data_IF_768718364238
#
_entry.id   IF_768718364238
#
_cell.length_a   1.000
_cell.length_b   1.000
_cell.length_c   1.000
_cell.angle_alpha   90.00
_cell.angle_beta   90.00
_cell.angle_gamma   90.00
#
_symmetry.space_group_name_H-M   'P 1'
#
loop_
_entity.id
_entity.type
_entity.pdbx_description
1 polymer ?
#
# COMPACT_ATOMS: atom_id res chain seq x y z
N UNK A 1 -2.49 -12.06 14.12
CA UNK A 1 -2.82 -10.92 13.94
C UNK A 1 -2.61 -10.08 12.47
N UNK A 2 -3.21 -9.82 11.69
CA UNK A 2 -3.14 -9.52 10.49
C UNK A 2 -2.29 -7.83 10.54
N UNK A 3 -1.35 -7.52 9.70
CA UNK A 3 -1.36 -6.13 9.28
C UNK A 3 -2.42 -5.23 8.79
N UNK A 4 -2.96 -4.23 9.49
CA UNK A 4 -4.00 -2.96 9.04
C UNK A 4 -2.74 -1.82 9.40
N UNK A 5 -3.34 -0.84 8.78
CA UNK A 5 -3.36 0.22 8.90
C UNK A 5 -3.67 0.75 9.91
N UNK A 6 -3.22 1.46 10.80
CA UNK A 6 -3.70 2.03 11.96
C UNK A 6 -2.45 3.81 12.32
N UNK A 7 -3.95 4.63 12.53
CA UNK A 7 -3.19 6.05 13.02
C UNK A 7 -2.77 6.30 14.03
N UNK A 8 -1.77 6.51 14.55
CA UNK A 8 -0.95 6.65 15.81
C UNK A 8 -1.57 8.52 16.47
N UNK A 9 -2.51 8.47 17.17
CA UNK A 9 -2.54 9.67 18.16
C UNK A 9 -1.36 10.34 18.53
N UNK A 10 -1.41 11.53 18.77
CA UNK A 10 -0.10 12.09 19.73
C UNK A 10 -0.09 12.24 21.11
N UNK A 11 -1.07 12.33 21.61
CA UNK A 11 -1.83 12.26 22.98
C UNK A 11 -1.66 11.07 23.62
N UNK A 12 -0.59 10.11 22.99
CA UNK A 12 -0.89 8.86 23.10
C UNK A 12 -2.18 7.59 23.52
N UNK A 13 -3.34 8.07 22.92
CA UNK A 13 -4.53 7.28 22.91
C UNK A 13 -4.44 6.05 22.03
N UNK A 14 -5.22 5.18 21.95
CA UNK A 14 -5.33 4.04 21.26
C UNK A 14 -5.44 4.58 20.07
N UNK A 15 -4.56 3.74 19.03
CA UNK A 15 -4.33 3.77 17.61
C UNK A 15 -5.99 3.79 16.70
N UNK A 16 -6.18 4.83 15.67
CA UNK A 16 -7.46 4.18 15.39
C UNK A 16 -7.17 3.23 14.18
N UNK A 17 -7.94 2.45 13.45
CA UNK A 17 -8.19 1.27 12.53
C UNK A 17 -8.48 2.13 11.28
N UNK A 18 -7.60 2.39 10.12
CA UNK A 18 -7.30 3.19 9.08
C UNK A 18 -8.18 1.91 7.82
N UNK A 19 -7.96 1.20 7.70
CA UNK A 19 -8.10 -0.08 6.56
C UNK A 19 -9.14 -1.11 7.37
N UNK A 20 -10.17 -1.42 6.59
CA UNK A 20 -11.27 -2.75 7.50
C UNK A 20 -11.38 -3.60 6.65
N UNK A 21 -10.42 -3.42 5.10
CA UNK A 21 -10.67 -4.98 4.22
C UNK A 21 -10.47 -6.04 4.72
N UNK A 22 -10.64 -7.62 3.93
CA UNK A 22 -9.72 -8.05 3.90
C UNK A 22 -8.63 -8.63 3.22
N UNK A 23 -7.91 -7.52 3.00
CA UNK A 23 -6.68 -7.55 2.45
C UNK A 23 -4.98 -7.70 3.73
N UNK A 24 -4.00 -7.95 2.90
CA UNK A 24 -3.33 -7.85 4.35
C UNK A 24 -2.15 -6.64 3.72
N UNK A 25 -2.30 -5.22 4.95
CA UNK A 25 -2.41 -3.75 4.56
C UNK A 25 -0.85 -3.52 5.03
N UNK A 26 0.20 -2.94 3.77
CA UNK A 26 1.24 -2.22 4.10
C UNK A 26 1.86 -1.20 3.69
N UNK A 27 2.55 -0.77 4.31
CA UNK A 27 3.83 0.28 3.78
C UNK A 27 2.50 1.66 3.30
N UNK A 28 2.23 2.42 4.04
CA UNK A 28 1.52 3.36 4.52
C UNK A 28 2.17 5.09 4.04
N UNK A 29 1.78 5.23 3.11
CA UNK A 29 2.54 6.69 2.78
C UNK A 29 1.28 7.72 2.67
N UNK A 30 1.03 8.55 3.37
CA UNK A 30 -0.06 9.91 3.31
C UNK A 30 0.55 10.74 2.42
N UNK A 31 -0.44 11.50 1.69
CA UNK A 31 0.21 12.76 0.67
C UNK A 31 0.57 13.69 1.50
N UNK A 32 0.85 15.01 0.65
CA UNK A 32 1.58 15.95 1.90
C UNK A 32 0.27 16.88 2.41
N UNK A 33 -0.92 16.84 2.00
CA UNK A 33 -2.60 17.48 2.29
C UNK A 33 -3.17 16.47 3.21
N UNK A 34 -2.70 15.16 3.59
CA UNK A 34 -3.32 14.47 4.70
C UNK A 34 -4.62 14.12 4.37
N UNK A 35 -5.14 13.53 3.11
CA UNK A 35 -6.02 13.60 2.71
C UNK A 35 -6.75 12.39 1.86
N UNK A 36 -5.04 12.14 1.22
CA UNK A 36 -4.99 10.48 0.89
C UNK A 36 -3.95 9.73 1.57
N UNK A 37 -4.26 8.62 1.92
CA UNK A 37 -3.14 7.33 2.30
C UNK A 37 -3.13 6.38 0.49
N UNK A 38 -1.97 6.39 0.79
CA UNK A 38 -1.37 5.28 -0.30
C UNK A 38 -1.47 4.31 0.71
N UNK A 39 -2.12 2.52 0.50
CA UNK A 39 -1.37 1.17 0.85
C UNK A 39 -0.79 0.15 0.17
N UNK A 40 -0.11 -0.48 -0.24
CA UNK A 40 0.12 -1.75 -0.50
C UNK A 40 -0.30 -2.95 -0.23
N UNK A 41 -1.50 -3.61 -0.44
CA UNK A 41 -2.50 -4.64 -0.31
C UNK A 41 -2.08 -5.80 -0.93
N UNK A 42 -2.07 -6.66 -0.17
CA UNK A 42 -1.84 -7.89 -0.38
C UNK A 42 -2.79 -9.23 0.46
N UNK A 43 -3.08 -10.06 -0.75
CA UNK A 43 -3.55 -11.48 -0.15
C UNK A 43 -3.78 -11.61 1.64
N UNK A 44 -4.98 -12.11 2.04
CA UNK A 44 -4.91 -12.29 3.83
C UNK A 44 -3.84 -12.98 4.21
N UNK A 45 -3.92 -14.56 3.10
CA UNK A 45 -2.41 -15.12 3.80
C UNK A 45 -0.54 -14.81 3.35
N UNK A 46 -0.78 -13.51 3.28
CA UNK A 46 0.37 -12.71 2.87
C UNK A 46 1.10 -12.29 4.04
N UNK A 47 2.26 -13.04 4.65
CA UNK A 47 3.37 -12.81 5.51
C UNK A 47 4.39 -12.06 5.76
N UNK A 48 4.66 -11.84 4.49
CA UNK A 48 5.58 -10.68 4.27
C UNK A 48 5.12 -10.18 3.05
N UNK A 49 6.28 -8.85 2.58
CA UNK A 49 6.10 -8.28 0.81
C UNK A 49 7.38 -9.50 0.25
N UNK A 50 7.28 -10.28 -0.74
CA UNK A 50 8.69 -11.34 -1.11
C UNK A 50 9.49 -10.20 -1.40
N UNK A 51 10.58 -10.75 -1.80
CA UNK A 51 12.04 -9.95 -2.45
C UNK A 51 11.28 -10.65 -4.04
N UNK A 52 10.48 -11.36 -4.48
CA UNK A 52 10.14 -12.59 -5.75
C UNK A 52 9.34 -11.67 -6.74
N UNK A 53 9.75 -12.04 -7.92
CA UNK A 53 9.44 -11.26 -9.22
C UNK A 53 7.59 -11.80 -9.02
N UNK A 54 7.07 -13.01 -8.02
CA UNK A 54 5.58 -13.36 -8.69
C UNK A 54 5.20 -13.26 -8.07
N UNK A 55 4.55 -12.24 -6.55
CA UNK A 55 4.24 -12.19 -5.76
C UNK A 55 2.63 -11.48 -6.06
N UNK A 56 1.59 -11.52 -5.98
CA UNK A 56 0.36 -10.79 -6.38
C UNK A 56 0.00 -9.36 -5.34
N UNK A 57 0.78 -8.99 -4.66
CA UNK A 57 1.34 -8.18 -3.63
C UNK A 57 1.09 -6.90 -5.01
N UNK A 58 0.15 -6.00 -4.55
CA UNK A 58 0.32 -4.77 -5.61
C UNK A 58 -1.29 -4.12 -6.02
N UNK A 59 -2.44 -3.96 -4.66
CA UNK A 59 -2.57 -2.88 -5.13
C UNK A 59 -2.65 -1.61 -4.49
N UNK A 60 -2.19 -0.49 -5.02
CA UNK A 60 -2.11 0.92 -4.92
C UNK A 60 -3.55 1.41 -4.13
N UNK A 61 -3.86 1.32 -2.82
CA UNK A 61 -4.86 1.56 -2.32
C UNK A 61 -5.08 3.32 -2.40
N UNK A 62 -6.18 4.05 -2.82
CA UNK A 62 -5.91 5.41 -1.68
C UNK A 62 -7.32 5.57 -1.23
N UNK A 63 -6.60 5.10 -0.01
CA UNK A 63 -7.54 5.43 1.35
C UNK A 63 -7.75 6.78 1.31
N UNK A 64 -9.03 7.19 1.23
CA UNK A 64 -9.85 8.48 2.54
C UNK A 64 -10.84 7.56 3.20
N UNK A 65 -12.12 8.01 3.02
CA UNK A 65 -12.64 7.22 4.44
C UNK A 65 -13.34 5.51 3.93
N UNK A 66 -13.03 5.87 2.19
CA UNK A 66 -12.99 4.15 1.68
C UNK A 66 -11.91 3.78 0.77
N UNK A 67 -11.76 2.47 0.94
CA UNK A 67 -10.74 1.95 0.42
C UNK A 67 -11.18 1.47 -1.23
N UNK A 68 -10.19 1.94 -2.09
CA UNK A 68 -10.96 1.52 -3.59
C UNK A 68 -9.00 1.50 -4.16
N UNK A 69 -8.91 0.10 -4.69
CA UNK A 69 -7.77 -0.05 -5.52
C UNK A 69 -7.79 1.14 -6.41
N UNK A 70 -7.02 1.70 -7.10
CA UNK A 70 -6.41 2.58 -7.98
C UNK A 70 -5.40 1.90 -9.16
N UNK A 71 -4.61 0.83 -8.86
CA UNK A 71 -3.92 0.33 -9.80
C UNK A 71 -3.54 -1.17 -8.93
N UNK A 72 -3.28 -2.24 -10.22
CA UNK A 72 -2.45 -3.53 -9.52
C UNK A 72 -0.87 -3.84 -10.04
N UNK A 73 -0.21 -3.63 -9.36
CA UNK A 73 0.87 -3.74 -9.50
C UNK A 73 1.80 -4.98 -9.29
N UNK A 74 2.92 -5.34 -10.02
CA UNK A 74 3.42 -6.66 -9.33
C UNK A 74 5.24 -6.20 -9.09
N UNK A 75 5.34 -6.85 -8.37
CA UNK A 75 7.10 -6.86 -7.44
C UNK A 75 7.51 -7.32 -6.10
N UNK A 76 7.93 -6.91 -5.91
CA UNK A 76 8.81 -7.20 -4.41
C UNK A 76 8.93 -5.80 -2.97
N UNK A 77 9.63 -6.59 -2.39
CA UNK A 77 10.59 -5.42 -1.14
C UNK A 77 11.06 -4.92 -1.84
N UNK A 78 11.23 -3.75 -1.71
CA UNK A 78 12.34 -2.45 -2.17
C UNK A 78 11.72 -2.17 -3.37
N UNK A 79 10.53 -2.08 -3.90
CA UNK A 79 10.67 -2.06 -5.17
C UNK A 79 8.97 -1.10 -5.62
N UNK A 80 7.88 -2.23 -4.76
CA UNK A 80 6.78 -1.66 -5.06
C UNK A 80 6.28 -0.75 -3.60
N UNK A 81 7.08 -0.86 -2.52
CA UNK A 81 6.71 -0.40 -1.30
C UNK A 81 7.12 0.74 -0.72
N UNK A 82 7.71 1.33 -1.82
CA UNK A 82 8.27 2.57 -1.95
C UNK A 82 7.50 3.96 -3.03
N UNK A 83 6.08 3.90 -2.94
CA UNK A 83 5.82 5.15 -4.07
C UNK A 83 5.90 6.39 -3.00
N UNK A 84 6.12 7.35 -3.88
CA UNK A 84 6.10 8.27 -3.82
C UNK A 84 4.84 9.52 -4.28
N UNK A 85 4.45 10.66 -3.55
CA UNK A 85 3.47 11.75 -3.94
C UNK A 85 4.12 12.63 -4.58
N UNK A 86 3.46 13.07 -5.27
CA UNK A 86 3.97 14.78 -5.84
C UNK A 86 3.69 15.68 -4.77
N UNK A 87 4.69 16.71 -4.58
CA UNK A 87 4.27 17.73 -3.69
C UNK A 87 3.16 18.45 -3.56
N UNK A 88 2.32 18.39 -4.41
CA UNK A 88 0.57 19.20 -4.73
C UNK A 88 -0.10 18.34 -4.44
N UNK A 89 0.08 16.39 -4.01
CA UNK A 89 -0.31 15.62 -3.66
C UNK A 89 -1.42 15.05 -4.77
N UNK A 90 -1.20 15.64 -6.37
CA UNK A 90 -1.63 15.59 -7.49
C UNK A 90 -1.76 13.62 -7.71
N UNK A 91 -0.61 13.66 -7.59
CA UNK A 91 0.06 12.29 -8.15
C UNK A 91 1.12 11.52 -7.56
N UNK A 92 0.97 10.54 -7.85
CA UNK A 92 1.82 8.97 -6.89
C UNK A 92 2.86 8.38 -8.41
N UNK A 93 3.88 8.20 -8.13
CA UNK A 93 5.22 7.50 -8.57
C UNK A 93 5.03 6.55 -7.76
N UNK A 94 5.23 5.24 -8.68
CA UNK A 94 5.56 4.03 -8.30
C UNK A 94 6.22 3.33 -9.53
N UNK A 95 6.94 1.84 -8.99
CA UNK A 95 7.54 1.20 -9.15
C UNK A 95 6.61 0.05 -9.71
N UNK A 96 6.84 -1.17 -11.14
CA UNK A 96 6.04 -2.39 -11.03
C UNK A 96 7.29 -2.76 -12.04
N UNK A 97 7.07 -4.27 -11.51
CA UNK A 97 7.96 -5.04 -13.13
C UNK A 97 6.40 -5.74 -13.94
N UNK A 98 7.21 -5.43 -15.07
CA UNK A 98 6.75 -6.19 -16.55
C UNK A 98 7.16 -7.58 -16.31
N UNK A 99 6.13 -8.57 -16.46
CA UNK A 99 6.36 -10.14 -16.83
C UNK A 99 6.98 -10.02 -18.41
N UNK A 100 7.64 -10.67 -18.57
CA UNK A 100 8.15 -10.71 -20.29
C UNK A 100 7.74 -12.39 -20.38
N UNK A 101 7.05 -12.81 -21.24
CA UNK A 101 6.96 -14.15 -21.23
C UNK A 101 8.35 -14.82 -22.03
N UNK A 102 8.39 -16.05 -21.24
CA UNK A 102 9.34 -16.75 -21.69
C UNK A 102 9.14 -17.45 -22.96
N UNK A 103 10.08 -17.76 -24.50
CA UNK A 103 9.34 -18.52 -25.38
C UNK A 103 10.11 -19.68 -25.29
#
# INVERSE_FOLDING_TARGET
MRPACRKRMIDGTEPEQVTSDDFSNWSPHLSPDGRRLSVLSCDKSATAIPWTRRSPCGFLVLAGMRVQTAVRVVGGAGSIDAPAWSPDGRRLAFVSYQLIPVR
#
